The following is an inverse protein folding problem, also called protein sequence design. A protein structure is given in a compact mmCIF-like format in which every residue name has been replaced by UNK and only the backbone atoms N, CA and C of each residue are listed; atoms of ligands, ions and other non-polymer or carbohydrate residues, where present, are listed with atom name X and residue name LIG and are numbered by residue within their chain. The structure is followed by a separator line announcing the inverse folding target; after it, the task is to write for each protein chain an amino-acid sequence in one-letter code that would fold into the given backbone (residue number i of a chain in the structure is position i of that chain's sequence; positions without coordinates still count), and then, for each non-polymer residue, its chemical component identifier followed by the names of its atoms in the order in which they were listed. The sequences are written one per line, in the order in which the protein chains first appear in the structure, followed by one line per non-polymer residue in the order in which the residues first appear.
data_IF_609126206961
#
_entry.id   IF_609126206961
#
_cell.length_a   1.000
_cell.length_b   1.000
_cell.length_c   1.000
_cell.angle_alpha   90.00
_cell.angle_beta   90.00
_cell.angle_gamma   90.00
#
_symmetry.space_group_name_H-M   'P 1'
#
loop_
_entity.id
_entity.type
_entity.pdbx_description
1 polymer ?
#
# COMPACT_ATOMS: atom_id res chain seq x y z
N UNK A 1 1.04 -24.78 -21.76
CA UNK A 1 2.11 -23.67 -21.68
C UNK A 1 2.61 -23.70 -20.74
N UNK A 2 3.83 -22.76 -20.66
CA UNK A 2 4.52 -22.44 -19.42
C UNK A 2 4.66 -21.00 -19.12
N UNK A 3 4.42 -20.76 -17.72
CA UNK A 3 4.63 -19.50 -17.29
C UNK A 3 5.77 -18.93 -16.56
N UNK A 4 5.65 -17.89 -17.14
CA UNK A 4 6.98 -17.40 -16.90
C UNK A 4 6.95 -17.34 -15.26
N UNK A 5 8.20 -17.20 -15.02
CA UNK A 5 8.33 -17.15 -13.57
C UNK A 5 7.87 -15.85 -13.38
N UNK A 6 6.91 -15.75 -12.02
CA UNK A 6 7.12 -14.63 -11.43
C UNK A 6 7.76 -13.86 -10.59
N UNK A 7 8.04 -13.06 -10.99
CA UNK A 7 9.42 -12.02 -9.81
C UNK A 7 7.99 -11.24 -9.21
N UNK A 8 8.74 -10.65 -8.48
CA UNK A 8 7.91 -9.55 -7.32
C UNK A 8 7.14 -8.78 -7.95
N UNK A 9 5.99 -8.89 -7.75
CA UNK A 9 4.68 -8.03 -8.78
C UNK A 9 4.50 -6.59 -7.45
N UNK A 10 4.79 -5.67 -7.24
CA UNK A 10 4.39 -5.09 -6.21
C UNK A 10 2.80 -4.36 -6.30
N UNK A 11 2.36 -4.42 -7.63
CA UNK A 11 1.03 -3.48 -7.89
C UNK A 11 -0.10 -4.87 -7.93
N UNK A 12 -0.70 -4.52 -7.37
CA UNK A 12 -2.39 -5.53 -7.37
C UNK A 12 -2.31 -5.78 -8.34
N UNK A 13 -2.73 -5.30 -9.02
CA UNK A 13 -3.71 -4.80 -10.32
C UNK A 13 -2.92 -3.37 -11.27
N UNK A 14 -2.93 -3.78 -12.57
CA UNK A 14 -3.36 -2.09 -13.38
C UNK A 14 -3.80 -0.91 -12.78
N UNK A 15 -5.03 -1.47 -12.23
CA UNK A 15 -6.00 -0.29 -11.70
C UNK A 15 -5.45 0.08 -10.67
N UNK A 16 -4.54 -0.44 -10.02
CA UNK A 16 -3.69 0.31 -8.11
C UNK A 16 -2.91 0.48 -9.17
N UNK A 17 -1.83 0.28 -9.88
CA UNK A 17 -0.56 0.96 -10.44
C UNK A 17 -0.83 2.82 -10.92
N UNK A 18 -1.85 2.49 -11.56
CA UNK A 18 -2.84 3.81 -12.49
C UNK A 18 -3.14 4.36 -10.99
N UNK A 19 -3.95 4.24 -10.22
CA UNK A 19 -4.24 4.97 -8.89
C UNK A 19 -3.10 5.61 -8.43
N UNK A 20 -2.09 4.90 -7.90
CA UNK A 20 -0.77 4.99 -6.88
C UNK A 20 -0.14 6.36 -8.12
N UNK A 21 0.34 5.89 -9.47
CA UNK A 21 0.97 6.81 -10.13
C UNK A 21 0.64 8.02 -10.55
N UNK A 22 -1.26 8.05 -10.37
CA UNK A 22 -1.99 9.67 -10.62
C UNK A 22 -1.95 10.14 -9.50
N UNK A 23 -2.03 9.62 -8.21
CA UNK A 23 -1.96 10.36 -6.47
C UNK A 23 -0.01 10.30 -6.29
N UNK A 24 0.15 9.63 -6.60
CA UNK A 24 1.85 10.32 -6.19
C UNK A 24 2.08 11.45 -6.81
N UNK A 25 2.09 11.57 -8.22
CA UNK A 25 2.21 12.91 -8.85
C UNK A 25 1.37 14.06 -8.71
N UNK A 26 0.59 13.46 -8.52
CA UNK A 26 -0.61 15.41 -7.54
C UNK A 26 0.45 16.05 -6.33
N UNK A 27 0.35 14.39 -5.55
CA UNK A 27 0.74 14.47 -4.22
C UNK A 27 2.39 14.15 -4.01
N UNK A 28 3.23 15.27 -4.86
CA UNK A 28 5.22 15.07 -4.98
C UNK A 28 5.80 15.50 -3.77
N UNK A 29 5.13 16.29 -2.59
CA UNK A 29 6.06 15.53 -1.45
C UNK A 29 5.95 15.11 -0.48
N UNK A 30 5.50 14.34 -0.68
CA UNK A 30 4.96 12.61 0.28
C UNK A 30 6.65 12.05 0.57
N UNK A 31 6.98 11.90 1.80
CA UNK A 31 7.52 10.91 2.07
C UNK A 31 7.92 9.86 1.73
N UNK A 32 8.91 9.35 1.18
CA UNK A 32 8.95 7.60 1.28
C UNK A 32 7.77 6.79 2.25
N UNK A 33 7.61 7.02 3.59
CA UNK A 33 6.87 6.29 4.38
C UNK A 33 5.35 6.83 3.86
N UNK A 34 4.64 8.19 3.56
CA UNK A 34 4.12 8.34 2.79
C UNK A 34 3.65 8.19 1.64
N UNK A 35 4.25 7.55 0.86
CA UNK A 35 4.15 7.35 -0.56
C UNK A 35 3.96 5.40 -0.13
N UNK A 36 4.69 4.97 0.63
CA UNK A 36 4.05 3.71 0.95
C UNK A 36 3.01 3.84 1.76
N UNK A 37 2.24 4.52 1.92
CA UNK A 37 0.95 4.45 2.64
C UNK A 37 0.15 4.97 1.53
N UNK A 38 0.01 5.56 0.81
CA UNK A 38 -0.62 5.94 -0.60
C UNK A 38 -0.52 4.15 -1.42
N UNK A 39 0.49 3.36 -1.81
CA UNK A 39 0.60 2.32 -2.71
C UNK A 39 -0.46 1.60 -1.77
N UNK A 40 -0.62 1.34 -0.24
CA UNK A 40 -1.66 0.49 0.53
C UNK A 40 -2.90 0.98 0.13
N UNK A 41 -3.21 2.28 0.52
CA UNK A 41 -4.04 2.99 0.36
C UNK A 41 -5.35 3.27 -1.43
N UNK A 42 -4.33 2.81 -2.09
CA UNK A 42 -4.44 2.77 -3.69
C UNK A 42 -5.16 2.16 -4.37
N UNK A 43 -4.43 0.42 -3.29
CA UNK A 43 -4.52 -1.38 -3.46
C UNK A 43 -6.01 -1.40 -3.92
N UNK A 44 -6.96 -0.76 -2.86
CA UNK A 44 -8.31 -1.53 -3.76
C UNK A 44 -9.38 -0.39 -3.18
N UNK A 45 -9.82 -0.32 -4.73
CA UNK A 45 -10.70 1.24 -4.99
C UNK A 45 -11.80 1.51 -3.49
N UNK A 46 -12.50 0.45 -2.89
CA UNK A 46 -13.54 0.93 -2.01
C UNK A 46 -12.25 1.53 -0.72
N UNK A 47 -11.12 1.35 -0.76
CA UNK A 47 -10.16 1.94 0.74
C UNK A 47 -10.14 3.17 0.13
N UNK A 48 -9.91 3.48 -1.31
CA UNK A 48 -9.08 4.61 -1.57
C UNK A 48 -10.47 5.88 -1.56
N UNK A 49 -11.71 5.01 -1.72
CA UNK A 49 -12.60 6.15 -1.92
C UNK A 49 -12.71 6.54 -0.49
N UNK A 50 -12.38 5.97 0.31
CA UNK A 50 -12.92 6.85 1.65
C UNK A 50 -11.44 7.54 2.25
N UNK A 51 -10.15 7.44 1.28
CA UNK A 51 -9.04 8.13 1.95
C UNK A 51 -9.32 9.38 0.84
N UNK A 52 -9.16 9.51 -0.21
CA UNK A 52 -8.67 10.42 -1.33
C UNK A 52 -8.85 11.69 -0.79
N UNK A 53 -10.21 11.93 0.18
CA UNK A 53 -10.45 13.74 0.33
C UNK A 53 -9.16 13.53 1.60
N UNK A 54 -8.87 13.14 2.34
CA UNK A 54 -7.86 12.62 3.26
C UNK A 54 -6.56 13.17 2.95
N UNK A 55 -5.83 12.71 1.34
CA UNK A 55 -4.89 13.21 1.27
C UNK A 55 -4.46 14.52 0.94
N UNK A 56 -3.36 14.60 1.62
CA UNK A 56 -2.61 15.97 0.84
C UNK A 56 -1.19 16.36 0.12
N UNK A 57 -0.44 16.71 0.35
CA UNK A 57 0.95 16.95 -0.21
C UNK A 57 1.76 16.77 0.89
N UNK A 58 1.68 16.55 2.23
CA UNK A 58 2.06 16.32 3.28
C UNK A 58 2.14 14.88 3.95
N UNK A 59 0.95 14.00 3.51
CA UNK A 59 0.28 12.86 3.53
C UNK A 59 -0.99 12.76 3.97
N UNK A 60 -1.44 12.05 4.94
CA UNK A 60 -3.18 11.84 4.97
C UNK A 60 -3.39 11.80 6.69
N UNK A 61 -4.74 12.62 7.03
CA UNK A 61 -5.27 12.98 7.78
C UNK A 61 -6.56 11.40 8.16
N UNK A 62 -5.79 10.75 8.90
CA UNK A 62 -6.10 9.29 9.16
C UNK A 62 -7.35 9.51 10.36
N UNK A 63 -7.22 10.93 10.92
CA UNK A 63 -8.02 10.44 12.14
C UNK A 63 -9.81 11.00 11.65
N UNK A 64 -9.50 11.53 10.67
CA UNK A 64 -10.69 11.81 10.67
C UNK A 64 -11.96 11.09 9.49
N UNK A 65 -10.98 9.95 9.00
CA UNK A 65 -11.53 8.37 8.31
C UNK A 65 -12.78 8.43 8.71
N UNK A 66 -13.58 7.89 7.97
CA UNK A 66 -14.56 6.95 8.91
C UNK A 66 -14.37 5.88 7.89
N UNK A 67 -14.60 4.49 8.62
CA UNK A 67 -14.69 3.15 7.85
C UNK A 67 -15.79 1.99 8.45
N UNK A 68 -16.69 2.55 8.66
CA UNK A 68 -17.81 1.75 9.58
C UNK A 68 -18.24 0.85 7.70
N UNK A 69 -18.35 -0.32 8.57
CA UNK A 69 -18.94 -1.03 6.96
C UNK A 69 -17.94 -1.37 6.50
N UNK A 70 -16.86 -1.54 6.64
CA UNK A 70 -15.59 -1.73 5.45
C UNK A 70 -14.80 -3.39 5.85
N UNK A 71 -14.70 -4.21 4.91
CA UNK A 71 -14.05 -5.03 5.35
C UNK A 71 -13.21 -5.32 5.97
N UNK A 72 -12.68 -6.35 7.03
CA UNK A 72 -11.33 -6.27 7.94
C UNK A 72 -10.72 -6.71 7.05
N UNK A 73 -10.42 -7.10 5.68
CA UNK A 73 -9.01 -7.43 5.00
C UNK A 73 -8.75 -5.51 4.91
N UNK A 74 -9.59 -4.91 3.90
CA UNK A 74 -9.18 -3.63 3.86
C UNK A 74 -9.04 -2.75 4.80
N UNK A 75 -9.46 -3.16 6.24
CA UNK A 75 -9.10 -2.71 7.56
C UNK A 75 -7.41 -3.31 7.69
N UNK A 76 -7.02 -4.29 7.59
CA UNK A 76 -5.98 -4.35 8.13
C UNK A 76 -4.93 -3.68 7.19
N UNK A 77 -5.45 -3.42 6.07
CA UNK A 77 -4.51 -3.08 5.24
C UNK A 77 -4.60 -1.21 5.88
N UNK A 78 -5.34 -0.97 5.72
CA UNK A 78 -5.35 0.60 6.19
C UNK A 78 -4.86 1.00 7.94
N UNK A 79 -4.70 0.02 8.38
CA UNK A 79 -4.27 0.24 9.80
C UNK A 79 -2.73 -0.19 9.80
N UNK A 80 -2.10 -0.77 8.13
CA UNK A 80 -0.54 -1.18 8.10
C UNK A 80 -0.45 0.64 7.42
N UNK A 81 -0.80 0.99 6.58
CA UNK A 81 -0.70 2.10 5.59
C UNK A 81 -0.50 3.26 7.31
N UNK A 82 -1.29 3.03 8.34
CA UNK A 82 -1.16 4.45 9.37
C UNK A 82 0.23 4.23 10.15
N UNK A 83 0.09 2.80 10.34
CA UNK A 83 1.16 2.62 11.01
C UNK A 83 2.73 2.83 10.21
N UNK A 84 2.68 2.73 9.10
CA UNK A 84 3.96 2.99 8.51
C UNK A 84 3.70 4.71 8.17
N UNK A 85 3.12 5.30 7.96
CA UNK A 85 2.89 6.81 7.70
C UNK A 85 3.38 7.63 8.97
N UNK A 86 2.15 7.34 10.18
CA UNK A 86 2.71 8.00 11.16
C UNK A 86 3.25 7.36 12.21
N UNK A 87 3.71 5.97 12.23
CA UNK A 87 4.05 4.92 13.67
C UNK A 87 2.97 5.16 14.30
N UNK A 88 1.90 4.98 14.40
CA UNK A 88 1.23 4.06 15.53
C UNK A 88 1.13 3.13 14.79
N UNK A 89 0.68 2.29 16.30
CA UNK A 89 0.49 0.80 16.05
C UNK A 89 -0.52 0.31 16.81
N UNK A 90 -1.24 0.33 15.63
CA UNK A 90 -2.74 -0.52 15.97
C UNK A 90 -2.63 -2.21 15.59
N UNK A 91 -1.01 -2.20 14.82
CA UNK A 91 -1.22 -3.86 14.21
C UNK A 91 0.51 -4.17 14.49
N UNK A 92 0.72 -5.27 14.94
CA UNK A 92 1.96 -6.05 15.24
C UNK A 92 2.06 -7.08 14.45
N UNK A 93 3.33 -7.23 14.37
CA UNK A 93 3.90 -8.46 13.52
C UNK A 93 3.47 -9.58 13.64
N UNK A 94 3.11 -9.87 14.60
CA UNK A 94 1.99 -11.32 15.00
C UNK A 94 1.29 -10.80 14.12
N UNK A 95 0.50 -10.01 14.04
CA UNK A 95 -0.88 -9.98 13.55
C UNK A 95 -0.78 -9.83 11.77
N UNK A 96 0.41 -9.44 11.47
CA UNK A 96 0.67 -9.55 10.20
C UNK A 96 0.82 -11.17 10.01
N UNK A 97 1.61 -11.16 10.91
CA UNK A 97 1.65 -13.22 10.52
C UNK A 97 0.69 -14.38 10.52
N UNK A 98 -0.75 -13.95 10.83
CA UNK A 98 -2.06 -14.53 11.28
C UNK A 98 -2.15 -14.29 10.04
N UNK A 99 -2.51 -15.74 9.58
CA UNK A 99 -3.38 -16.05 8.26
C UNK A 99 -5.21 -15.61 8.41
N UNK A 100 -5.44 -15.54 9.64
CA UNK A 100 -6.67 -15.10 9.56
C UNK A 100 -7.19 -13.75 9.71
N UNK A 101 -6.32 -12.79 10.14
CA UNK A 101 -6.25 -11.32 10.23
C UNK A 101 -5.68 -11.21 8.80
N UNK A 102 -4.79 -11.30 8.11
CA UNK A 102 -4.17 -10.55 7.22
C UNK A 102 -4.28 -11.66 6.13
N UNK A 103 -4.64 -11.81 4.82
CA UNK A 103 -4.65 -12.47 3.16
C UNK A 103 -3.18 -12.29 2.84
N UNK A 104 -2.94 -13.39 2.52
CA UNK A 104 -1.54 -13.45 1.82
C UNK A 104 -1.65 -12.59 0.31
N UNK A 105 -2.55 -11.60 -0.01
CA UNK A 105 -2.83 -10.19 -1.19
C UNK A 105 -2.10 -9.51 0.00
N UNK A 106 -2.98 -9.11 0.93
CA UNK A 106 -2.86 -7.95 1.43
C UNK A 106 -1.40 -8.09 2.66
N UNK A 107 -0.99 -9.40 2.61
CA UNK A 107 0.61 -9.22 3.42
C UNK A 107 1.92 -8.81 2.47
N UNK A 108 1.28 -9.49 0.90
CA UNK A 108 2.27 -9.23 -0.15
C UNK A 108 2.12 -8.26 -0.17
N UNK A 109 0.97 -7.13 -0.42
CA UNK A 109 1.25 -5.68 -0.27
C UNK A 109 1.67 -4.92 0.47
N UNK A 110 1.76 -5.50 1.98
CA UNK A 110 1.92 -4.83 2.98
C UNK A 110 3.61 -4.75 2.91
N UNK A 111 4.36 -6.27 2.68
CA UNK A 111 5.49 -6.06 2.41
C UNK A 111 5.79 -5.09 1.47
N UNK A 112 5.26 -5.21 0.24
CA UNK A 112 6.24 -4.43 -0.51
C UNK A 112 5.89 -2.88 -0.24
N UNK A 113 4.70 -2.48 0.50
CA UNK A 113 4.71 -0.73 1.44
C UNK A 113 5.84 -0.82 2.54
N UNK A 114 6.24 -1.72 3.14
CA UNK A 114 8.05 -1.68 3.97
C UNK A 114 8.83 -1.54 3.14
N UNK A 115 8.79 -2.23 2.03
CA UNK A 115 10.59 -2.11 1.00
C UNK A 115 10.12 -0.74 0.43
N UNK A 116 9.34 0.11 0.02
CA UNK A 116 8.83 1.46 -0.49
C UNK A 116 8.97 2.24 0.78
N UNK A 117 8.92 1.96 1.58
CA UNK A 117 8.86 2.91 2.70
C UNK A 117 10.92 3.07 3.51
N UNK A 118 11.29 2.22 3.04
CA UNK A 118 12.87 1.84 3.33
C UNK A 118 13.10 2.81 2.19
N UNK A 119 13.31 2.28 1.19
CA UNK A 119 14.44 2.37 -0.13
C UNK A 119 13.62 3.30 -1.28
N UNK A 120 12.24 3.65 -1.35
CA UNK A 120 11.39 5.11 -1.54
C UNK A 120 11.18 3.94 -3.15
N UNK A 121 11.15 4.87 -4.06
CA UNK A 121 10.64 4.43 -5.51
C UNK A 121 11.83 3.37 -6.24
N UNK A 122 12.92 3.51 -5.87
CA UNK A 122 13.76 2.74 -5.92
C UNK A 122 13.15 1.36 -6.37
N UNK A 123 12.01 0.91 -5.65
CA UNK A 123 12.06 -0.50 -5.22
C UNK A 123 11.10 -0.70 -6.70
N UNK A 124 10.31 0.17 -7.15
CA UNK A 124 9.88 0.18 -8.32
C UNK A 124 10.81 -0.82 -9.78
N UNK A 125 12.02 -0.81 -9.30
CA UNK A 125 12.98 -0.97 -10.59
C UNK A 125 12.93 -2.65 -10.41
N UNK A 126 12.51 -3.01 -9.51
CA UNK A 126 12.71 -4.72 -9.26
C UNK A 126 11.68 -5.51 -10.10
N UNK A 127 10.96 -4.81 -9.89
CA UNK A 127 10.01 -5.57 -11.36
C UNK A 127 10.43 -4.82 -12.87
N UNK A 128 10.47 -4.54 -12.81
CA UNK A 128 11.30 -4.08 -14.16
C UNK A 128 12.74 -4.66 -14.38
N UNK A 129 13.34 -4.57 -13.53
CA UNK A 129 14.52 -5.92 -13.79
C UNK A 129 13.97 -6.94 -14.37
N UNK A 130 12.90 -6.81 -13.16
CA UNK A 130 12.95 -8.53 -13.68
C UNK A 130 12.42 -8.84 -15.43
N UNK A 131 11.87 -7.59 -15.71
CA UNK A 131 10.80 -8.01 -17.67
C UNK A 131 12.26 -7.96 -18.31
N UNK A 132 13.19 -7.42 -17.68
CA UNK A 132 14.36 -7.34 -18.66
C UNK A 132 15.29 -8.52 -19.11
N UNK A 133 14.94 -9.50 -18.18
CA UNK A 133 15.47 -10.50 -18.14
C UNK A 133 14.98 -11.81 -19.02
#
# INVERSE_FOLDING_TARGET
RERKPQFFQFFLSDAHRRRWTHWRERCWRLSDRNKAALFLLTAYESLWRRMVWKCGNDGFDFQSVRLGGIEPELYSVYQAAKAIAVGCCNITLADLASPELVTDEAFHLITGALLMAKYGDAVLNLEKGADET
#
